data_IF_003958440532
#
_entry.id   IF_003958440532
#
_cell.length_a   1.000
_cell.length_b   1.000
_cell.length_c   1.000
_cell.angle_alpha   90.00
_cell.angle_beta   90.00
_cell.angle_gamma   90.00
#
_symmetry.space_group_name_H-M   'P 1'
#
loop_
_entity.id
_entity.type
_entity.pdbx_description
1 polymer ?
#
# COMPACT_ATOMS: atom_id res chain seq x y z
N UNK A 1 -19.30 19.90 -9.02
CA UNK A 1 -17.99 19.05 -8.27
C UNK A 1 -17.16 19.38 -9.51
N UNK A 2 -15.62 19.16 -9.92
CA UNK A 2 -14.90 19.35 -11.03
C UNK A 2 -14.61 17.82 -11.58
N UNK A 3 -14.88 17.74 -12.71
CA UNK A 3 -14.38 16.02 -13.63
C UNK A 3 -13.57 15.42 -13.14
N UNK A 4 -12.08 16.11 -12.59
CA UNK A 4 -10.79 15.84 -12.05
C UNK A 4 -11.34 15.35 -10.42
N UNK A 5 -11.70 15.72 -9.74
CA UNK A 5 -12.06 15.17 -8.52
C UNK A 5 -13.28 14.14 -8.40
N UNK A 6 -14.07 14.52 -9.46
CA UNK A 6 -14.95 13.21 -9.70
C UNK A 6 -14.79 12.12 -9.93
N UNK A 7 -13.99 11.44 -10.87
CA UNK A 7 -12.46 10.78 -11.68
C UNK A 7 -12.30 10.12 -10.38
N UNK A 8 -11.30 10.99 -9.48
CA UNK A 8 -11.01 10.29 -8.24
C UNK A 8 -12.17 9.87 -7.35
N UNK A 9 -12.70 10.22 -7.35
CA UNK A 9 -13.84 9.47 -6.29
C UNK A 9 -14.36 8.52 -6.75
N UNK A 10 -14.43 7.90 -7.88
CA UNK A 10 -14.36 6.37 -8.34
C UNK A 10 -12.85 6.09 -8.68
N UNK A 11 -11.87 6.03 -8.46
CA UNK A 11 -10.79 6.13 -8.86
C UNK A 11 -10.55 5.75 -10.42
N UNK A 12 -11.35 6.72 -11.19
CA UNK A 12 -10.87 6.22 -12.68
C UNK A 12 -10.04 7.03 -13.36
N UNK A 13 -9.51 6.50 -14.26
CA UNK A 13 -8.33 7.37 -14.75
C UNK A 13 -8.81 7.88 -16.13
N UNK A 14 -9.99 7.67 -16.36
CA UNK A 14 -10.29 8.21 -17.88
C UNK A 14 -11.59 8.03 -18.28
N UNK A 15 -12.23 7.85 -19.34
CA UNK A 15 -13.58 7.08 -19.74
C UNK A 15 -13.66 6.04 -19.59
N UNK A 16 -14.92 5.64 -19.36
CA UNK A 16 -14.99 4.34 -18.86
C UNK A 16 -16.47 4.22 -19.31
N UNK A 17 -16.82 3.01 -19.71
CA UNK A 17 -18.62 2.20 -20.28
C UNK A 17 -19.01 3.24 -18.96
N UNK A 18 -20.26 3.34 -19.53
CA UNK A 18 -21.46 4.00 -18.39
C UNK A 18 -21.84 2.66 -17.44
N UNK A 19 -21.99 1.48 -17.84
CA UNK A 19 -22.35 0.31 -17.39
C UNK A 19 -21.39 -0.01 -15.99
N UNK A 20 -19.85 0.50 -16.44
CA UNK A 20 -19.28 0.43 -15.72
C UNK A 20 -19.42 1.75 -14.19
N UNK A 21 -19.84 2.75 -14.89
CA UNK A 21 -19.90 3.65 -13.82
C UNK A 21 -20.81 3.34 -13.00
N UNK A 22 -21.88 2.56 -13.75
CA UNK A 22 -23.19 2.38 -12.61
C UNK A 22 -22.77 1.22 -11.86
N UNK A 23 -22.16 -0.25 -12.01
CA UNK A 23 -21.56 -0.71 -11.26
C UNK A 23 -20.73 -0.43 -9.87
N UNK A 24 -19.74 0.79 -10.48
CA UNK A 24 -18.97 1.16 -9.50
C UNK A 24 -19.88 2.42 -8.34
N UNK A 25 -20.84 2.49 -8.90
CA UNK A 25 -21.55 3.87 -8.40
C UNK A 25 -22.48 2.69 -6.91
N UNK A 26 -23.21 1.98 -7.49
CA UNK A 26 -23.94 0.87 -6.74
C UNK A 26 -23.24 -0.06 -5.45
N UNK A 27 -21.34 -0.23 -5.67
CA UNK A 27 -20.79 -0.53 -5.11
C UNK A 27 -20.69 0.21 -3.73
N UNK A 28 -20.52 1.71 -3.85
CA UNK A 28 -20.03 3.32 -2.77
C UNK A 28 -21.40 3.16 -2.57
N UNK A 29 -22.41 3.00 -3.06
CA UNK A 29 -24.04 3.05 -2.41
C UNK A 29 -24.17 2.33 -1.24
N UNK A 30 -24.09 0.98 -1.74
CA UNK A 30 -24.01 -0.31 -1.04
C UNK A 30 -23.35 0.33 0.33
N UNK A 31 -21.75 0.66 0.65
CA UNK A 31 -21.19 0.88 1.35
C UNK A 31 -21.12 2.50 2.03
N UNK A 32 -21.63 3.01 1.65
CA UNK A 32 -22.03 4.64 1.99
C UNK A 32 -23.08 4.81 2.53
N UNK A 33 -24.34 4.57 2.08
CA UNK A 33 -25.49 4.78 2.24
C UNK A 33 -25.66 5.04 3.91
N UNK A 34 -26.44 6.33 4.06
CA UNK A 34 -27.07 6.74 5.56
C UNK A 34 -27.57 5.46 6.29
N UNK A 35 -28.45 4.81 5.74
CA UNK A 35 -29.14 3.56 6.30
C UNK A 35 -28.30 2.31 6.72
N UNK A 36 -27.21 2.45 6.19
CA UNK A 36 -26.40 1.33 6.97
C UNK A 36 -25.05 2.07 7.47
N UNK A 37 -24.67 2.95 7.79
CA UNK A 37 -23.92 4.07 8.86
C UNK A 37 -24.63 4.63 9.32
N UNK A 38 -25.25 3.69 10.65
CA UNK A 38 -26.05 4.39 11.54
C UNK A 38 -25.39 5.26 12.54
N UNK A 39 -23.89 4.45 13.21
CA UNK A 39 -22.57 5.22 13.98
C UNK A 39 -22.15 6.76 13.59
N UNK A 40 -22.77 7.03 12.25
CA UNK A 40 -22.08 8.30 11.83
C UNK A 40 -22.63 9.24 10.85
N UNK A 41 -24.22 9.67 11.10
CA UNK A 41 -25.26 9.93 9.80
C UNK A 41 -24.50 10.99 9.26
N UNK A 42 -24.21 12.00 9.69
CA UNK A 42 -23.96 13.42 9.60
C UNK A 42 -23.26 12.94 7.87
N UNK A 43 -21.41 12.25 8.46
CA UNK A 43 -20.51 11.93 7.70
C UNK A 43 -21.16 10.79 6.55
N UNK A 44 -22.22 10.02 6.32
CA UNK A 44 -22.19 9.19 5.81
C UNK A 44 -23.17 9.71 4.44
N UNK A 45 -23.91 11.00 5.04
CA UNK A 45 -24.93 11.66 4.16
C UNK A 45 -23.91 13.27 3.12
N UNK A 46 -22.87 13.94 4.14
CA UNK A 46 -21.63 13.69 3.33
C UNK A 46 -21.11 12.94 2.31
N UNK A 47 -20.53 11.84 2.47
CA UNK A 47 -19.90 11.31 1.54
C UNK A 47 -20.57 10.54 0.36
N UNK A 48 -22.17 10.66 0.56
CA UNK A 48 -23.22 9.86 -0.10
C UNK A 48 -23.29 11.48 -1.26
N UNK A 49 -23.36 12.71 -0.75
CA UNK A 49 -24.12 13.84 -1.48
C UNK A 49 -22.50 13.85 -2.34
N UNK A 50 -20.98 13.44 -2.13
CA UNK A 50 -19.78 13.70 -2.77
C UNK A 50 -19.76 12.41 -3.69
N UNK A 51 -20.70 11.19 -3.37
CA UNK A 51 -20.38 9.98 -4.55
C UNK A 51 -21.99 10.48 -5.56
N UNK A 52 -22.55 11.25 -5.17
CA UNK A 52 -24.10 11.22 -5.83
C UNK A 52 -23.25 13.00 -7.02
N UNK A 53 -23.07 13.91 -6.20
CA UNK A 53 -22.48 14.52 -7.33
C UNK A 53 -21.15 14.47 -8.39
N UNK A 54 -20.58 13.11 -7.51
CA UNK A 54 -18.87 12.68 -8.82
C UNK A 54 -19.75 11.75 -9.76
N UNK A 55 -20.90 11.12 -9.21
CA UNK A 55 -21.60 10.21 -10.78
C UNK A 55 -22.20 11.13 -11.59
N UNK A 56 -22.70 12.21 -11.34
CA UNK A 56 -23.69 12.80 -12.40
C UNK A 56 -22.59 14.24 -12.85
N UNK A 57 -21.60 14.60 -12.27
CA UNK A 57 -20.46 15.30 -13.00
C UNK A 57 -19.82 14.20 -14.03
N UNK A 58 -19.46 12.74 -13.71
CA UNK A 58 -19.03 11.49 -14.79
C UNK A 58 -20.12 11.56 -15.95
N UNK A 59 -20.97 11.11 -15.62
CA UNK A 59 -21.97 11.26 -16.41
C UNK A 59 -22.25 12.12 -17.40
N UNK A 60 -22.51 12.94 -17.23
CA UNK A 60 -22.64 14.01 -17.73
C UNK A 60 -21.38 14.45 -18.87
N UNK A 61 -20.11 14.33 -18.56
CA UNK A 61 -19.40 14.09 -19.12
C UNK A 61 -19.06 12.87 -20.17
N UNK A 62 -19.31 11.98 -19.95
CA UNK A 62 -19.37 10.73 -20.99
C UNK A 62 -20.41 10.93 -22.19
N UNK A 63 -21.66 11.81 -21.77
CA UNK A 63 -22.84 12.24 -22.45
C UNK A 63 -22.50 13.04 -23.39
N UNK A 64 -21.69 14.39 -23.11
CA UNK A 64 -20.82 15.55 -23.37
C UNK A 64 -19.99 16.11 -23.70
N UNK A 65 -19.00 15.04 -24.37
CA UNK A 65 -17.96 15.01 -24.35
C UNK A 65 -17.19 16.41 -25.11
N UNK A 66 -16.28 17.09 -23.95
CA UNK A 66 -16.18 18.85 -24.69
C UNK A 66 -15.50 18.35 -25.96
N UNK A 67 -15.82 19.51 -27.21
CA UNK A 67 -15.50 19.88 -28.20
C UNK A 67 -13.10 20.33 -28.63
N UNK A 68 -12.96 20.10 -29.33
CA UNK A 68 -11.80 20.39 -29.32
C UNK A 68 -11.08 20.97 -29.59
N UNK A 69 -10.86 22.23 -28.65
CA UNK A 69 -10.12 23.71 -29.21
C UNK A 69 -10.50 24.27 -28.01
N UNK A 70 -9.82 23.64 -26.71
CA UNK A 70 -9.21 24.91 -25.86
C UNK A 70 -7.92 24.23 -24.82
N UNK A 71 -7.22 24.87 -25.65
CA UNK A 71 -5.41 24.87 -24.60
C UNK A 71 -5.65 25.62 -23.50
N UNK A 72 -5.84 24.70 -22.03
CA UNK A 72 -5.79 25.78 -20.89
C UNK A 72 -4.32 25.62 -20.70
N UNK A 73 -3.57 26.34 -20.94
CA UNK A 73 -2.42 26.97 -19.80
C UNK A 73 -1.28 26.26 -19.86
N UNK A 74 -0.52 25.95 -20.33
CA UNK A 74 1.18 26.00 -19.72
C UNK A 74 1.39 27.27 -18.81
N UNK A 75 1.79 27.62 -17.29
CA UNK A 75 2.84 27.16 -17.01
C UNK A 75 2.64 27.54 -15.83
N UNK A 76 3.45 26.98 -14.24
CA UNK A 76 3.65 27.66 -12.94
C UNK A 76 2.57 26.79 -12.04
N UNK A 77 2.41 25.45 -12.01
CA UNK A 77 2.76 24.99 -10.60
C UNK A 77 2.99 23.53 -11.29
N UNK A 78 4.84 23.21 -9.94
CA UNK A 78 5.91 22.21 -10.18
C UNK A 78 4.59 21.00 -10.26
N UNK A 79 4.38 20.02 -11.30
CA UNK A 79 3.84 19.18 -11.85
C UNK A 79 4.50 18.12 -10.71
N UNK A 80 3.85 18.09 -9.42
CA UNK A 80 3.89 16.59 -8.88
C UNK A 80 3.14 15.43 -9.41
N UNK A 81 3.20 15.07 -11.00
CA UNK A 81 2.95 13.98 -11.56
C UNK A 81 2.47 12.42 -10.55
N UNK A 82 1.08 12.54 -10.44
CA UNK A 82 0.64 11.30 -9.57
C UNK A 82 0.99 10.34 -10.50
N UNK A 83 2.24 9.44 -10.06
CA UNK A 83 2.63 8.40 -10.94
C UNK A 83 1.54 7.07 -11.56
N UNK A 84 0.71 7.14 -11.50
CA UNK A 84 -0.46 5.63 -12.10
C UNK A 84 -0.14 6.07 -13.71
N UNK A 85 0.24 6.97 -14.40
CA UNK A 85 0.51 6.21 -16.06
C UNK A 85 1.94 5.99 -16.41
N UNK A 86 2.37 6.28 -15.86
CA UNK A 86 4.46 5.92 -16.38
C UNK A 86 4.53 5.40 -16.19
N UNK A 87 4.26 4.06 -15.66
CA UNK A 87 5.03 2.26 -15.65
C UNK A 87 5.21 1.60 -17.04
N UNK A 88 3.91 2.23 -18.08
CA UNK A 88 4.16 2.08 -19.33
C UNK A 88 5.43 2.69 -20.55
N UNK A 89 5.38 3.49 -19.68
CA UNK A 89 7.37 4.15 -19.82
C UNK A 89 8.36 2.91 -20.27
N UNK A 90 8.66 1.86 -20.55
CA UNK A 90 9.90 1.16 -21.28
C UNK A 90 10.71 1.30 -19.62
N UNK A 91 10.26 0.33 -18.82
CA UNK A 91 11.59 0.26 -18.27
C UNK A 91 12.54 -0.44 -18.70
N UNK A 92 14.20 -0.19 -18.64
CA UNK A 92 14.67 -0.75 -19.03
C UNK A 92 15.27 -1.99 -18.79
N UNK A 93 15.58 -3.22 -19.40
CA UNK A 93 15.67 -4.68 -18.13
C UNK A 93 16.78 -4.36 -18.30
N UNK A 94 16.98 -4.92 -16.43
CA UNK A 94 18.55 -5.02 -16.22
C UNK A 94 19.83 -5.64 -16.81
N UNK A 95 20.57 -5.64 -17.13
CA UNK A 95 21.74 -6.26 -17.88
C UNK A 95 21.79 -7.74 -17.11
N UNK A 96 22.63 -8.56 -16.96
CA UNK A 96 22.30 -9.93 -17.03
C UNK A 96 23.35 -9.77 -15.72
N UNK A 97 24.35 -9.23 -15.55
CA UNK A 97 25.31 -8.80 -14.25
C UNK A 97 24.09 -8.03 -13.23
N UNK A 98 23.88 -7.39 -13.36
CA UNK A 98 22.81 -6.39 -12.57
C UNK A 98 21.71 -7.15 -11.81
N UNK A 99 21.00 -8.18 -12.99
CA UNK A 99 20.01 -9.27 -12.67
C UNK A 99 20.73 -9.91 -11.67
N UNK A 100 21.97 -10.32 -11.63
CA UNK A 100 22.30 -11.17 -10.60
C UNK A 100 22.39 -10.60 -8.87
N UNK A 101 22.89 -9.40 -9.39
CA UNK A 101 23.68 -8.99 -8.04
C UNK A 101 22.61 -8.33 -7.74
N UNK A 102 21.07 -7.99 -8.26
CA UNK A 102 19.69 -7.76 -7.70
C UNK A 102 19.31 -9.01 -7.15
N UNK A 103 19.05 -9.87 -7.80
CA UNK A 103 18.48 -11.22 -6.98
C UNK A 103 19.26 -11.30 -5.82
N UNK A 104 20.63 -11.58 -6.14
CA UNK A 104 21.40 -12.03 -4.71
C UNK A 104 20.89 -11.16 -3.69
N UNK A 105 20.67 -9.83 -3.60
CA UNK A 105 20.51 -9.09 -2.84
C UNK A 105 19.12 -9.02 -2.09
N UNK A 106 17.94 -9.21 -3.56
CA UNK A 106 16.92 -9.66 -2.66
C UNK A 106 16.28 -10.53 -2.13
N UNK A 107 16.83 -11.85 -2.64
CA UNK A 107 16.90 -13.30 -2.04
C UNK A 107 17.55 -13.45 -0.41
N UNK A 108 18.39 -12.59 -0.31
CA UNK A 108 18.97 -12.32 1.20
C UNK A 108 18.14 -11.45 1.93
N UNK A 109 17.18 -10.62 1.67
CA UNK A 109 16.11 -9.59 2.30
C UNK A 109 15.22 -10.61 2.19
N UNK A 110 14.70 -11.53 1.09
CA UNK A 110 13.98 -12.34 1.51
C UNK A 110 13.92 -13.53 2.48
N UNK A 111 14.86 -14.00 2.71
CA UNK A 111 15.33 -15.50 3.19
C UNK A 111 15.32 -14.66 4.95
N UNK A 112 15.93 -13.41 4.84
CA UNK A 112 15.53 -13.12 6.59
C UNK A 112 14.23 -13.13 6.84
N UNK A 113 13.10 -12.57 5.83
CA UNK A 113 11.00 -12.25 6.07
C UNK A 113 10.81 -13.41 6.30
N UNK A 114 11.45 -14.79 5.45
CA UNK A 114 10.80 -15.98 5.93
C UNK A 114 11.35 -16.48 7.41
N UNK A 115 12.72 -17.01 7.71
CA UNK A 115 12.78 -16.87 9.27
C UNK A 115 12.22 -15.82 10.07
N UNK A 116 11.46 -14.38 9.45
CA UNK A 116 10.86 -13.53 10.23
C UNK A 116 9.55 -14.51 10.53
N UNK A 117 8.97 -14.58 9.18
CA UNK A 117 7.59 -15.07 10.19
C UNK A 117 7.48 -16.23 10.24
N UNK A 118 8.15 -17.43 9.57
CA UNK A 118 8.31 -18.91 10.10
C UNK A 118 8.78 -19.02 11.79
N UNK A 119 9.53 -18.32 12.17
CA UNK A 119 9.05 -17.88 13.91
C UNK A 119 8.03 -16.67 14.35
N UNK A 120 7.41 -16.55 13.88
CA UNK A 120 6.18 -15.44 14.39
C UNK A 120 6.74 -14.56 14.71
N UNK A 121 7.96 -13.86 14.24
CA UNK A 121 8.71 -12.66 14.65
C UNK A 121 7.84 -11.08 14.78
N UNK A 122 6.88 -11.59 13.95
CA UNK A 122 6.04 -9.96 14.12
C UNK A 122 5.43 -10.16 15.38
N UNK A 123 5.41 -11.62 16.24
CA UNK A 123 4.82 -10.54 17.69
C UNK A 123 6.31 -10.37 18.42
N UNK A 124 6.11 -9.38 18.99
CA UNK A 124 7.27 -8.52 19.58
C UNK A 124 7.75 -9.31 20.63
N UNK A 125 6.93 -10.45 21.68
CA UNK A 125 6.82 -10.85 23.08
C UNK A 125 7.99 -11.80 22.47
N UNK A 126 7.56 -12.21 21.36
CA UNK A 126 8.42 -13.48 20.54
C UNK A 126 9.98 -13.56 20.60
N UNK A 127 10.16 -11.95 20.29
CA UNK A 127 11.74 -11.64 19.91
C UNK A 127 12.58 -11.89 21.10
N UNK A 128 12.19 -11.66 22.50
CA UNK A 128 12.72 -11.77 23.37
C UNK A 128 12.91 -13.58 23.74
N UNK A 129 12.76 -14.12 23.66
CA UNK A 129 12.66 -15.78 24.22
C UNK A 129 13.41 -16.59 23.49
N UNK A 130 13.97 -17.26 24.43
CA UNK A 130 14.83 -18.63 24.44
C UNK A 130 15.44 -18.67 22.59
N UNK A 131 14.85 -19.33 21.58
CA UNK A 131 15.58 -20.00 20.52
C UNK A 131 15.37 -18.92 19.24
N UNK A 132 14.00 -18.15 19.83
CA UNK A 132 13.33 -17.10 18.69
C UNK A 132 14.24 -16.26 18.91
N UNK A 133 14.47 -15.38 19.79
CA UNK A 133 15.96 -14.32 20.22
C UNK A 133 16.93 -14.43 18.92
N UNK A 134 17.26 -15.72 19.10
CA UNK A 134 18.21 -16.01 18.30
C UNK A 134 18.10 -15.82 16.51
N UNK A 135 16.77 -16.36 16.16
CA UNK A 135 16.21 -16.30 14.94
C UNK A 135 15.93 -14.97 14.50
N UNK A 136 15.44 -14.24 15.38
CA UNK A 136 15.30 -12.74 15.40
C UNK A 136 16.62 -11.98 15.14
N UNK A 137 17.62 -12.46 16.03
CA UNK A 137 18.59 -11.30 15.60
C UNK A 137 19.29 -12.17 13.86
N UNK A 138 19.03 -13.19 13.64
CA UNK A 138 19.65 -13.67 12.29
C UNK A 138 18.67 -13.09 11.26
N UNK A 139 17.27 -13.09 11.81
CA UNK A 139 16.33 -12.47 10.59
C UNK A 139 16.71 -10.92 10.50
N UNK A 140 16.89 -10.27 11.38
CA UNK A 140 17.20 -8.88 11.29
C UNK A 140 18.42 -8.39 10.26
N UNK A 141 19.57 -9.24 10.63
CA UNK A 141 20.81 -9.74 10.33
C UNK A 141 21.02 -9.51 8.29
N UNK A 142 19.96 -10.80 8.43
CA UNK A 142 19.77 -10.53 7.14
C UNK A 142 18.87 -9.72 5.76
N UNK A 143 18.35 -9.02 6.91
CA UNK A 143 17.48 -7.87 6.33
C UNK A 143 18.02 -6.89 5.96
N UNK A 144 18.66 -6.45 6.93
CA UNK A 144 19.42 -5.56 7.02
C UNK A 144 20.68 -5.26 5.79
N UNK A 145 21.16 -6.65 5.55
CA UNK A 145 22.61 -7.04 4.77
C UNK A 145 21.39 -6.62 3.65
N UNK A 146 20.61 -7.35 3.40
CA UNK A 146 20.20 -7.66 1.84
C UNK A 146 19.54 -5.91 1.52
N UNK A 147 18.61 -5.27 2.63
CA UNK A 147 18.48 -3.68 2.42
C UNK A 147 19.66 -2.74 1.89
N UNK A 148 20.89 -2.94 2.96
CA UNK A 148 21.95 -2.18 2.56
C UNK A 148 22.16 -2.62 1.27
N UNK A 149 22.59 -3.92 0.36
CA UNK A 149 22.75 -4.51 -0.84
C UNK A 149 21.65 -3.66 -1.77
N UNK A 150 20.81 -3.19 -1.69
CA UNK A 150 20.08 -3.34 -2.47
C UNK A 150 19.85 -1.01 -3.02
N UNK A 151 20.27 -0.63 -1.63
CA UNK A 151 19.84 0.76 -1.63
C UNK A 151 21.28 1.13 -2.25
N UNK A 152 22.97 0.17 -2.19
CA UNK A 152 23.80 0.29 -2.70
C UNK A 152 24.02 0.55 -4.58
N UNK A 153 23.10 -0.70 -5.09
CA UNK A 153 22.64 -0.74 -6.03
C UNK A 153 21.50 0.32 -6.73
N UNK A 154 20.41 1.12 -6.00
CA UNK A 154 19.84 2.21 -5.96
C UNK A 154 20.87 3.64 -6.00
N UNK A 155 21.71 3.43 -5.09
CA UNK A 155 22.66 4.58 -5.40
C UNK A 155 23.90 4.99 -6.45
N UNK A 156 23.96 3.31 -7.13
CA UNK A 156 24.96 3.23 -7.92
C UNK A 156 24.09 3.67 -9.65
N UNK A 157 22.81 3.10 -9.59
CA UNK A 157 22.47 2.46 -11.15
C UNK A 157 21.15 3.45 -10.90
N UNK A 158 20.19 3.88 -9.83
CA UNK A 158 19.45 5.02 -9.77
C UNK A 158 17.63 4.17 -11.04
N UNK A 159 18.35 2.98 -11.11
CA UNK A 159 17.40 2.13 -11.78
C UNK A 159 16.04 2.42 -11.33
N UNK A 160 14.71 2.38 -12.08
CA UNK A 160 13.12 2.30 -11.19
C UNK A 160 12.90 0.87 -10.88
N UNK A 161 13.59 0.21 -11.22
CA UNK A 161 13.39 -1.48 -10.31
C UNK A 161 13.83 -1.22 -8.39
N UNK A 162 15.07 -0.81 -8.49
CA UNK A 162 16.40 -0.60 -7.28
C UNK A 162 15.32 0.40 -6.64
N UNK A 163 14.81 1.44 -7.25
CA UNK A 163 14.12 2.87 -6.71
C UNK A 163 12.76 2.00 -5.52
N UNK A 164 11.48 1.20 -6.47
CA UNK A 164 11.04 0.53 -5.98
C UNK A 164 11.18 -0.53 -4.79
N UNK A 165 11.91 -1.46 -5.39
CA UNK A 165 12.67 -2.47 -4.07
C UNK A 165 13.36 -2.16 -3.05
N UNK A 166 14.27 -1.16 -3.63
CA UNK A 166 14.97 -0.09 -2.53
C UNK A 166 13.93 0.50 -1.26
N UNK A 167 13.22 0.87 -1.68
CA UNK A 167 11.39 1.59 -1.11
C UNK A 167 10.85 0.45 0.17
N UNK A 168 10.89 -0.37 -0.91
CA UNK A 168 9.68 -1.55 -0.13
C UNK A 168 10.72 -2.13 1.22
N UNK A 169 12.00 -2.61 1.01
CA UNK A 169 12.68 -3.39 1.62
C UNK A 169 13.30 -2.42 2.87
N UNK A 170 13.34 -0.83 2.87
CA UNK A 170 13.81 0.05 3.68
C UNK A 170 12.52 0.24 4.58
N UNK A 171 11.28 0.55 3.91
CA UNK A 171 10.41 0.93 5.03
C UNK A 171 9.85 -0.42 6.16
N UNK A 172 9.87 -1.82 4.97
CA UNK A 172 9.81 -3.00 6.14
C UNK A 172 11.02 -3.33 6.77
N UNK A 173 12.22 -2.95 6.82
CA UNK A 173 13.22 -3.31 7.38
C UNK A 173 12.86 -2.14 8.62
N UNK A 174 12.26 -0.61 8.65
CA UNK A 174 11.99 0.40 9.63
C UNK A 174 10.66 -0.43 10.69
N UNK A 175 10.00 -1.17 10.37
CA UNK A 175 8.57 -1.73 10.95
C UNK A 175 9.27 -2.35 11.69
N UNK A 176 9.16 -3.69 11.35
CA UNK A 176 10.76 -4.89 11.81
C UNK A 176 11.43 -4.09 13.38
N UNK A 177 12.42 -3.07 12.77
CA UNK A 177 13.00 -2.57 13.75
C UNK A 177 12.06 -1.63 15.14
N UNK A 178 10.60 -1.25 14.85
CA UNK A 178 9.84 -0.71 15.78
C UNK A 178 9.49 -1.49 17.00
N UNK A 179 10.09 -1.43 18.15
CA UNK A 179 10.01 -1.88 19.19
C UNK A 179 8.38 -1.55 19.69
N UNK A 180 7.63 -2.41 20.47
CA UNK A 180 6.07 -2.76 20.71
C UNK A 180 6.05 -1.12 20.98
N UNK A 181 4.63 -0.44 20.01
CA UNK A 181 4.79 0.89 20.57
C UNK A 181 4.04 0.82 22.04
N UNK A 182 4.73 1.20 22.88
CA UNK A 182 4.11 1.46 24.53
C UNK A 182 3.03 2.31 24.03
N UNK A 183 2.01 2.42 23.22
CA UNK A 183 0.49 3.58 23.37
C UNK A 183 -0.09 2.89 25.21
N UNK A 184 0.09 3.72 25.86
CA UNK A 184 -0.44 3.84 27.08
C UNK A 184 -1.44 3.18 26.96
N UNK A 185 -2.28 2.89 27.84
CA UNK A 185 -3.80 2.50 27.80
C UNK A 185 -4.92 3.30 28.08
N UNK A 186 -4.76 4.92 27.16
CA UNK A 186 -5.81 5.59 27.73
C UNK A 186 -7.07 5.27 26.77
N UNK A 187 -8.00 4.89 27.64
CA UNK A 187 -8.96 4.26 26.83
C UNK A 187 -9.54 4.57 25.62
N UNK A 188 -9.76 6.09 25.28
CA UNK A 188 -10.62 6.62 24.33
C UNK A 188 -9.67 5.81 23.20
N UNK A 189 -8.42 5.90 22.86
CA UNK A 189 -7.87 5.26 21.45
C UNK A 189 -7.63 4.27 20.92
N UNK A 190 -7.75 3.05 22.47
CA UNK A 190 -7.01 1.36 22.49
C UNK A 190 -8.41 1.03 21.14
N UNK A 191 -9.83 1.43 20.84
CA UNK A 191 -9.78 0.48 20.03
C UNK A 191 -9.32 0.77 18.74
N UNK A 192 -9.18 1.80 18.64
CA UNK A 192 -8.42 2.48 16.69
C UNK A 192 -7.01 2.23 16.84
N UNK A 193 -6.34 1.89 17.87
CA UNK A 193 -4.65 0.85 17.82
C UNK A 193 -5.14 -0.66 17.85
N UNK A 194 -6.08 -1.09 18.25
CA UNK A 194 -6.61 -2.47 18.36
C UNK A 194 -6.85 -2.61 16.47
N UNK A 195 -8.05 -1.82 16.20
CA UNK A 195 -7.94 -1.79 14.31
C UNK A 195 -6.09 -1.67 13.71
N UNK A 196 -5.79 -0.78 14.20
CA UNK A 196 -4.32 -0.47 13.42
C UNK A 196 -3.26 -2.15 13.21
N UNK A 197 -3.52 -2.67 14.12
CA UNK A 197 -2.84 -3.97 14.91
C UNK A 197 -3.31 -4.87 13.82
N UNK A 198 -4.88 -4.87 13.59
CA UNK A 198 -5.44 -6.01 12.89
C UNK A 198 -4.72 -5.80 11.73
N UNK A 199 -5.10 -4.32 10.93
CA UNK A 199 -4.99 -4.49 9.26
C UNK A 199 -3.48 -4.67 9.32
N UNK A 200 -2.46 -3.99 10.37
CA UNK A 200 -0.59 -4.87 10.04
C UNK A 200 -0.84 -5.98 10.27
N UNK A 201 -1.72 -7.20 11.23
CA UNK A 201 -1.78 -8.54 10.87
C UNK A 201 -2.05 -8.85 9.34
N UNK A 202 -3.07 -8.14 8.88
CA UNK A 202 -3.62 -8.75 7.44
C UNK A 202 -2.46 -8.19 6.51
N UNK A 203 -1.91 -7.33 6.55
CA UNK A 203 -0.78 -6.72 5.97
C UNK A 203 0.39 -7.54 6.05
N UNK A 204 0.70 -7.89 6.78
CA UNK A 204 1.84 -9.14 6.92
C UNK A 204 1.14 -10.48 5.79
N UNK A 205 0.26 -10.64 6.39
CA UNK A 205 -0.68 -11.75 5.65
C UNK A 205 -0.59 -11.73 4.43
N UNK A 206 -0.92 -10.34 3.97
CA UNK A 206 -1.03 -10.15 2.24
C UNK A 206 0.64 -10.60 1.47
N UNK A 207 1.60 -9.84 2.54
CA UNK A 207 3.10 -10.35 2.14
C UNK A 207 3.36 -11.44 2.08
N UNK A 208 2.82 -12.26 3.08
CA UNK A 208 3.50 -13.97 3.14
C UNK A 208 2.40 -14.41 2.19
N UNK A 209 1.77 -13.94 1.20
CA UNK A 209 0.69 -14.72 0.42
C UNK A 209 1.60 -14.29 -1.22
N UNK A 210 2.32 -13.31 -1.43
CA UNK A 210 3.13 -12.37 -2.62
C UNK A 210 4.42 -13.59 -2.35
N UNK A 211 4.94 -13.86 -1.09
CA UNK A 211 6.03 -14.03 -1.08
C UNK A 211 6.52 -15.08 -0.46
N UNK A 212 5.57 -16.14 0.35
CA UNK A 212 5.82 -17.06 0.76
C UNK A 212 4.68 -17.79 0.82
N UNK A 213 4.15 -17.99 -0.02
CA UNK A 213 2.77 -18.66 0.08
C UNK A 213 2.69 -20.28 0.55
N UNK A 214 3.63 -20.53 0.77
CA UNK A 214 3.60 -21.67 1.64
C UNK A 214 3.21 -21.64 3.20
N UNK A 215 3.60 -20.90 3.59
CA UNK A 215 3.09 -19.85 4.92
C UNK A 215 1.49 -20.17 5.23
N UNK A 216 0.58 -19.60 3.97
CA UNK A 216 -0.65 -19.78 3.54
C UNK A 216 -1.73 -21.09 3.40
N UNK A 217 -2.65 -21.57 4.18
CA UNK A 217 -2.81 -22.81 3.68
C UNK A 217 -3.75 -22.59 2.58
N UNK A 218 -4.13 -23.60 1.60
CA UNK A 218 -4.71 -23.31 0.48
C UNK A 218 -5.65 -22.79 0.23
N UNK A 219 -6.56 -22.95 1.67
CA UNK A 219 -8.25 -23.04 1.45
C UNK A 219 -8.29 -21.08 2.08
N UNK A 220 -7.00 -20.24 2.30
CA UNK A 220 -6.78 -19.29 2.85
C UNK A 220 -6.06 -18.37 1.42
N UNK A 221 -5.50 -19.43 0.35
CA UNK A 221 -4.74 -18.34 -0.29
C UNK A 221 -5.85 -17.62 -1.30
N UNK A 222 -5.51 -16.23 -1.88
CA UNK A 222 -6.44 -15.15 -2.59
C UNK A 222 -7.05 -14.17 -1.73
N UNK A 223 -7.55 -14.75 -0.43
CA UNK A 223 -8.11 -13.84 0.85
C UNK A 223 -7.62 -12.68 1.05
N UNK A 224 -5.97 -12.64 1.16
CA UNK A 224 -4.86 -11.49 1.72
C UNK A 224 -5.13 -10.31 0.74
N UNK A 225 -4.84 -10.91 -0.55
CA UNK A 225 -4.71 -9.76 -1.37
C UNK A 225 -6.47 -8.70 -1.65
N UNK A 226 -7.28 -8.98 -1.10
CA UNK A 226 -8.26 -8.28 -0.92
C UNK A 226 -8.43 -7.47 0.56
N UNK A 227 -8.19 -8.11 1.24
CA UNK A 227 -7.47 -7.14 1.98
C UNK A 227 -7.11 -5.71 2.04
N UNK A 228 -5.99 -5.97 1.76
CA UNK A 228 -5.17 -4.66 1.00
C UNK A 228 -5.68 -3.57 1.29
N UNK A 229 -6.96 -3.10 0.43
CA UNK A 229 -7.74 -2.28 0.25
C UNK A 229 -7.85 -1.58 1.67
N UNK A 230 -8.39 -2.61 2.04
CA UNK A 230 -9.09 -2.00 3.77
C UNK A 230 -7.88 -1.78 4.94
N UNK A 231 -6.96 -2.62 4.73
CA UNK A 231 -5.47 -2.16 5.24
C UNK A 231 -5.17 -1.15 4.99
N UNK A 232 -5.19 -0.31 3.59
CA UNK A 232 -4.95 0.91 3.58
C UNK A 232 -6.21 1.79 4.08
N UNK A 233 -6.93 1.64 3.77
CA UNK A 233 -8.10 2.34 4.26
C UNK A 233 -7.77 2.95 6.25
N UNK A 234 -7.71 1.62 6.54
CA UNK A 234 -7.09 1.57 7.76
C UNK A 234 -6.44 2.83 8.69
N UNK A 235 -4.72 2.33 7.75
CA UNK A 235 -3.71 3.30 7.62
C UNK A 235 -4.28 4.75 7.82
N UNK A 236 -4.43 4.74 6.63
CA UNK A 236 -5.22 6.32 6.33
C UNK A 236 -6.05 6.88 7.36
N UNK A 237 -6.85 6.04 8.23
CA UNK A 237 -7.95 6.33 8.99
C UNK A 237 -6.78 6.80 10.04
N UNK A 238 -5.85 6.47 10.25
CA UNK A 238 -4.92 5.90 11.67
C UNK A 238 -4.09 7.31 11.52
N UNK A 239 -3.81 7.85 10.57
CA UNK A 239 -2.96 8.63 10.27
C UNK A 239 -3.90 10.18 9.72
N UNK A 240 -5.34 9.99 10.05
CA UNK A 240 -6.26 11.37 9.99
C UNK A 240 -6.52 11.27 11.30
N UNK A 241 -6.37 10.55 12.40
CA UNK A 241 -6.68 10.91 13.70
C UNK A 241 -6.00 11.37 14.44
N UNK A 242 -4.49 10.81 13.91
CA UNK A 242 -3.27 11.37 14.81
C UNK A 242 -2.04 11.96 14.41
N UNK A 243 -2.26 13.47 13.99
CA UNK A 243 -1.55 14.19 12.73
C UNK A 243 -0.29 14.46 13.50
N UNK A 244 0.39 14.03 15.05
CA UNK A 244 1.90 13.92 15.35
C UNK A 244 1.73 12.98 16.60
N UNK A 245 3.16 13.03 16.69
CA UNK A 245 3.79 12.01 17.56
C UNK A 245 3.99 10.47 17.73
N UNK A 246 4.41 9.29 18.12
CA UNK A 246 4.33 7.89 17.33
C UNK A 246 3.03 7.25 17.05
N UNK A 247 1.78 7.63 17.05
CA UNK A 247 0.82 7.02 16.57
C UNK A 247 1.01 7.35 15.06
N UNK A 248 0.90 8.90 14.69
CA UNK A 248 1.31 9.48 13.83
C UNK A 248 2.34 8.87 12.33
N UNK A 249 3.29 8.50 13.27
CA UNK A 249 4.43 8.11 12.32
C UNK A 249 4.50 7.01 11.79
N UNK A 250 3.63 5.53 13.24
CA UNK A 250 3.39 4.50 12.56
C UNK A 250 2.48 4.92 11.22
N UNK A 251 1.40 5.63 11.35
CA UNK A 251 0.22 5.90 10.62
C UNK A 251 0.85 5.94 8.84
N UNK A 252 1.84 7.26 9.19
CA UNK A 252 2.71 7.26 8.22
C UNK A 252 3.50 6.13 7.54
N UNK A 253 4.27 5.29 8.58
CA UNK A 253 5.03 4.03 8.02
C UNK A 253 4.52 2.88 7.15
N UNK A 254 2.95 3.06 7.67
CA UNK A 254 2.07 1.91 7.41
C UNK A 254 1.24 2.51 5.97
N UNK A 255 1.32 3.33 5.96
CA UNK A 255 0.99 3.84 4.84
C UNK A 255 1.64 4.37 3.13
N UNK A 256 2.80 4.49 3.97
CA UNK A 256 4.07 4.59 2.96
C UNK A 256 4.27 2.93 2.50
N UNK A 257 4.25 2.14 3.67
CA UNK A 257 4.93 0.56 3.03
C UNK A 257 4.14 0.31 2.28
N UNK A 258 2.75 0.15 2.60
CA UNK A 258 1.53 0.09 1.63
C UNK A 258 1.54 0.33 0.03
N UNK A 259 1.94 1.59 -0.36
CA UNK A 259 2.11 2.38 -1.31
C UNK A 259 3.61 1.20 -2.02
N UNK A 260 5.01 1.16 -1.32
CA UNK A 260 5.81 0.54 -1.69
C UNK A 260 5.51 -0.95 -1.71
N UNK A 261 4.63 -1.53 -1.35
CA UNK A 261 4.20 -3.23 -1.64
C UNK A 261 3.17 -2.82 -2.93
N UNK A 262 2.51 -2.13 -3.29
CA UNK A 262 1.40 -1.65 -4.73
C UNK A 262 2.37 -1.65 -5.90
N UNK A 263 3.32 -1.16 -5.78
CA UNK A 263 4.36 -0.35 -6.55
C UNK A 263 5.63 -1.79 -7.04
N UNK A 264 5.53 -2.82 -5.55
CA UNK A 264 6.35 -3.93 -5.97
C UNK A 264 5.40 -4.95 -6.84
N UNK A 265 3.96 -5.18 -6.09
CA UNK A 265 3.20 -6.14 -7.01
C UNK A 265 3.48 -5.39 -8.05
N UNK A 266 2.98 -4.35 -9.10
CA UNK A 266 3.15 -3.90 -10.26
C UNK A 266 4.54 -4.52 -10.99
N UNK A 267 5.48 -4.68 -9.96
CA UNK A 267 6.73 -4.93 -10.80
C UNK A 267 6.75 -6.61 -11.11
N UNK A 268 6.18 -7.11 -10.23
CA UNK A 268 6.27 -8.56 -10.49
C UNK A 268 5.04 -8.90 -11.17
N UNK A 269 4.22 -8.19 -11.51
CA UNK A 269 2.70 -8.76 -12.19
C UNK A 269 3.39 -8.34 -14.16
N UNK A 270 4.56 -7.41 -13.94
CA UNK A 270 4.78 -6.51 -15.41
C UNK A 270 5.94 -7.56 -15.83
N UNK A 271 6.20 -8.50 -14.49
CA UNK A 271 7.32 -9.69 -15.08
C UNK A 271 8.79 -9.22 -14.75
N UNK A 272 9.56 -8.38 -14.14
CA UNK A 272 10.21 -7.48 -13.80
C UNK A 272 10.73 -7.68 -12.48
N UNK A 273 10.13 -8.71 -11.95
CA UNK A 273 10.43 -9.14 -10.53
C UNK A 273 10.54 -10.30 -10.81
N UNK A 274 11.54 -11.57 -10.42
CA UNK A 274 11.74 -13.14 -10.48
C UNK A 274 10.48 -12.95 -9.17
N UNK A 275 10.35 -14.95 -9.93
CA UNK A 275 9.05 -15.10 -9.29
C UNK A 275 9.29 -15.58 -7.62
#
# INVERSE_FOLDING_TARGET
>A
MDIRRSLSTFRLNGRVPVQQLNSLFRELVKKYHPDKVRDYPDWANERMSEINDAYETILEWLENPPAESEKIAENHWEDHKTDARSFHTEVAPLSAELEIQFQLAFDKFLNGLEIYYQYGLENHEYRQEGIRRFRFREASRLIMEGRNKLELLLKNYQHPIFRIVARFVRLTAADIGIAKPNFYKKEPFHKIDMRLNSARRDFDDAIKEIFFPEFIPNHLRGRAKIKLYTCFATFVLYMSIFIRGERHKIGVLMTARYDALMDLIGLKDWGLLPD
#
